data_IF_188833623782
#
_entry.id   IF_188833623782
#
_cell.length_a   1.000
_cell.length_b   1.000
_cell.length_c   1.000
_cell.angle_alpha   90.00
_cell.angle_beta   90.00
_cell.angle_gamma   90.00
#
_symmetry.space_group_name_H-M   'P 1'
#
loop_
_entity.id
_entity.type
_entity.pdbx_description
1 polymer ?
#
# COMPACT_ATOMS: atom_id res chain seq x y z
N UNK A 1 8.48 -18.51 4.21
CA UNK A 1 7.16 -18.46 4.87
C UNK A 1 6.66 -17.98 3.73
N UNK A 2 5.50 -19.35 2.70
CA UNK A 2 4.85 -19.03 2.25
C UNK A 2 3.92 -18.12 2.02
N UNK A 3 3.87 -17.42 1.03
CA UNK A 3 2.92 -16.14 0.24
C UNK A 3 1.62 -16.22 1.14
N UNK A 4 0.87 -15.53 1.84
CA UNK A 4 -0.71 -15.51 1.67
C UNK A 4 -1.25 -14.69 0.74
N UNK A 5 -2.36 -15.27 0.11
CA UNK A 5 -2.99 -14.11 -1.03
C UNK A 5 -3.92 -13.61 0.05
N UNK A 6 -3.84 -12.13 -1.21
CA UNK A 6 -5.05 -11.00 -0.01
C UNK A 6 -6.17 -11.70 0.09
N UNK A 7 -6.97 -12.75 -0.36
CA UNK A 7 -7.84 -13.76 -0.22
C UNK A 7 -7.56 -14.75 1.08
N UNK A 8 -6.70 -14.86 1.26
CA UNK A 8 -6.38 -15.69 2.74
C UNK A 8 -6.37 -14.71 4.17
N UNK A 9 -5.83 -13.27 3.44
CA UNK A 9 -5.80 -12.31 4.32
C UNK A 9 -7.00 -11.94 5.00
N UNK A 10 -8.00 -11.97 3.65
CA UNK A 10 -9.94 -11.61 4.21
C UNK A 10 -9.88 -12.51 4.70
N UNK A 11 -10.05 -13.60 4.49
CA UNK A 11 -10.55 -14.66 5.35
C UNK A 11 -10.00 -14.70 6.65
N UNK A 12 -8.75 -14.35 6.98
CA UNK A 12 -8.15 -14.04 8.40
C UNK A 12 -8.95 -13.20 9.28
N UNK A 13 -8.85 -11.57 8.22
CA UNK A 13 -9.55 -10.52 8.86
C UNK A 13 -10.83 -10.85 9.22
N UNK A 14 -12.06 -11.92 8.52
CA UNK A 14 -13.47 -12.23 8.79
C UNK A 14 -13.98 -13.45 9.35
N UNK A 15 -12.71 -13.59 10.01
CA UNK A 15 -12.85 -14.96 11.07
C UNK A 15 -13.90 -14.76 12.22
N UNK A 16 -14.71 -15.51 12.19
CA UNK A 16 -15.44 -15.52 13.58
C UNK A 16 -14.66 -15.86 14.83
N UNK A 17 -13.92 -16.20 15.38
CA UNK A 17 -12.60 -16.47 16.11
C UNK A 17 -11.30 -16.00 15.72
N UNK A 18 -10.74 -14.96 16.99
CA UNK A 18 -9.11 -14.40 16.49
C UNK A 18 -9.09 -14.07 15.10
N UNK A 19 -9.81 -12.85 14.48
CA UNK A 19 -9.96 -12.33 13.46
C UNK A 19 -8.41 -11.07 13.75
N UNK A 20 -7.56 -11.29 12.64
CA UNK A 20 -6.56 -10.55 12.23
C UNK A 20 -7.19 -8.91 11.91
N UNK A 21 -6.48 -8.37 12.94
CA UNK A 21 -6.65 -6.61 12.41
C UNK A 21 -5.86 -6.41 11.49
N UNK A 22 -6.35 -5.84 10.37
CA UNK A 22 -5.96 -5.41 9.03
C UNK A 22 -4.79 -3.80 9.81
N UNK A 23 -4.83 -3.13 10.42
CA UNK A 23 -4.60 -2.26 10.77
C UNK A 23 -3.55 -1.82 11.89
N UNK A 24 -3.19 -3.22 12.66
CA UNK A 24 -1.86 -3.61 13.64
C UNK A 24 -1.00 -4.34 12.52
N UNK A 25 -1.33 -4.41 11.52
CA UNK A 25 -0.26 -5.57 10.89
C UNK A 25 1.35 -4.53 10.46
N UNK A 26 2.12 -4.40 10.39
CA UNK A 26 3.71 -4.09 10.18
C UNK A 26 3.20 -3.17 9.04
N UNK A 27 4.31 -2.33 8.50
CA UNK A 27 3.94 -1.45 7.50
C UNK A 27 3.97 -1.92 6.29
N UNK A 28 4.85 -2.73 5.65
CA UNK A 28 5.86 -3.15 4.83
C UNK A 28 4.41 -4.33 4.21
N UNK A 29 3.99 -4.82 5.71
CA UNK A 29 2.81 -6.04 5.39
C UNK A 29 1.72 -5.15 4.96
N UNK A 30 1.05 -4.51 5.50
CA UNK A 30 0.10 -3.34 4.97
C UNK A 30 -0.02 -2.73 3.46
N UNK A 31 1.15 -2.38 3.09
CA UNK A 31 1.86 -2.25 1.74
C UNK A 31 1.44 -3.21 0.86
N UNK A 32 2.23 -4.58 1.13
CA UNK A 32 2.02 -5.72 -0.04
C UNK A 32 1.15 -6.42 0.17
N UNK A 33 -0.18 -6.18 0.90
CA UNK A 33 -1.34 -6.46 0.72
C UNK A 33 -1.92 -5.32 -0.15
N UNK A 34 -1.97 -4.18 -0.31
CA UNK A 34 -2.00 -3.06 -1.03
C UNK A 34 -2.08 -3.37 -2.36
N UNK A 35 -0.62 -4.05 -2.56
CA UNK A 35 0.13 -4.08 -3.63
C UNK A 35 0.07 -5.10 -4.27
N UNK A 36 -1.28 -6.01 -3.88
CA UNK A 36 -1.32 -7.33 -3.99
C UNK A 36 -1.05 -8.57 -4.14
N UNK A 37 -0.51 -8.29 -2.56
CA UNK A 37 0.09 -9.31 -2.41
C UNK A 37 2.06 -9.05 -3.03
N UNK A 38 2.95 -8.13 -3.46
CA UNK A 38 4.08 -8.27 -3.80
C UNK A 38 4.79 -7.20 -3.05
N UNK A 39 5.87 -8.50 -2.13
CA UNK A 39 6.39 -7.82 -0.74
C UNK A 39 7.72 -7.57 -1.03
N UNK A 40 7.98 -7.88 -2.60
CA UNK A 40 9.64 -7.24 -3.05
C UNK A 40 9.20 -5.72 -3.32
N UNK A 41 7.83 -5.79 -3.93
CA UNK A 41 8.13 -4.15 -4.61
C UNK A 41 7.37 -3.61 -3.38
N UNK A 42 7.17 -3.92 -1.86
CA UNK A 42 6.80 -3.61 -0.55
C UNK A 42 7.64 -3.22 0.20
N UNK A 43 8.76 -4.02 0.19
CA UNK A 43 9.94 -3.81 0.73
C UNK A 43 11.08 -2.42 0.20
N UNK A 44 10.44 -2.59 -1.31
CA UNK A 44 11.55 -1.67 -2.22
C UNK A 44 11.08 -0.36 -1.68
N UNK A 45 9.62 -0.30 -1.42
CA UNK A 45 9.38 1.07 -1.19
C UNK A 45 8.95 1.69 0.04
N UNK A 46 9.33 0.67 0.92
CA UNK A 46 9.41 0.58 2.85
C UNK A 46 10.60 1.53 2.75
N UNK A 47 11.98 0.86 2.15
CA UNK A 47 13.09 1.13 2.62
C UNK A 47 13.52 2.46 1.40
N UNK A 48 13.16 2.81 0.80
CA UNK A 48 12.94 4.12 -0.12
C UNK A 48 12.61 5.38 0.38
N UNK A 49 11.74 4.65 0.95
CA UNK A 49 10.27 6.07 1.80
C UNK A 49 10.68 5.89 3.25
N UNK A 50 11.48 5.41 4.27
CA UNK A 50 11.69 4.78 5.40
C UNK A 50 10.83 4.68 6.07
N UNK A 51 8.84 4.12 5.54
CA UNK A 51 8.21 4.08 6.24
C UNK A 51 7.16 4.96 6.02
N UNK A 52 7.64 6.49 5.72
CA UNK A 52 6.72 7.29 5.48
C UNK A 52 6.17 8.02 3.99
N UNK A 53 5.14 6.99 3.69
CA UNK A 53 4.50 7.36 2.12
C UNK A 53 4.37 8.74 1.35
N UNK A 54 4.51 9.73 2.71
CA UNK A 54 4.17 11.08 2.03
C UNK A 54 5.15 11.47 1.15
N UNK A 55 6.74 10.87 1.33
CA UNK A 55 7.59 11.40 0.74
C UNK A 55 7.40 10.49 -1.42
N UNK A 56 6.40 9.88 -1.12
CA UNK A 56 5.77 9.63 -2.70
C UNK A 56 4.80 10.48 -3.01
N UNK A 57 4.21 11.52 -2.22
CA UNK A 57 3.05 12.39 -2.86
C UNK A 57 3.52 13.47 -3.68
N UNK A 58 2.89 13.37 -4.70
CA UNK A 58 2.87 14.59 -5.79
C UNK A 58 4.06 13.93 -6.92
N UNK A 59 4.88 13.01 -6.86
CA UNK A 59 5.49 11.98 -7.89
C UNK A 59 4.56 11.57 -8.73
N UNK A 60 5.45 11.33 -10.56
CA UNK A 60 4.99 11.03 -11.19
C UNK A 60 5.16 9.38 -11.24
N UNK A 61 3.72 9.04 -12.13
CA UNK A 61 3.24 7.68 -13.01
C UNK A 61 5.70 7.38 -13.01
N UNK A 62 6.31 7.86 -13.67
CA UNK A 62 7.69 7.83 -14.39
C UNK A 62 8.16 7.70 -13.51
N UNK A 63 8.07 8.14 -12.23
CA UNK A 63 9.08 8.63 -11.10
C UNK A 63 8.81 7.15 -9.91
N UNK A 64 7.88 6.84 -10.35
CA UNK A 64 7.36 5.60 -8.91
C UNK A 64 7.46 4.34 -9.91
N UNK A 65 7.83 4.57 -11.41
CA UNK A 65 8.49 3.18 -11.60
C UNK A 65 9.81 3.15 -11.90
N UNK A 66 10.69 4.47 -11.71
CA UNK A 66 12.03 4.44 -11.44
C UNK A 66 12.46 3.48 -9.69
N UNK A 67 11.59 3.63 -9.42
CA UNK A 67 11.96 3.29 -7.56
C UNK A 67 12.13 1.68 -7.87
N UNK A 68 13.98 0.98 -7.73
CA UNK A 68 14.39 0.06 -7.78
C UNK A 68 13.39 -1.07 -7.49
N UNK A 69 12.80 -2.24 -7.96
CA UNK A 69 12.42 -3.20 -7.37
C UNK A 69 10.53 -2.87 -7.45
N UNK A 70 10.21 -1.88 -8.27
CA UNK A 70 8.67 -1.05 -8.19
C UNK A 70 8.52 -1.20 -10.27
N UNK A 71 7.60 -2.02 -10.55
CA UNK A 71 7.35 -2.38 -12.21
C UNK A 71 6.10 -1.44 -12.13
N UNK A 72 6.05 -1.38 -13.15
CA UNK A 72 4.57 -0.36 -14.05
C UNK A 72 3.47 -0.77 -13.25
N UNK A 73 3.04 -2.30 -12.87
CA UNK A 73 1.50 -2.33 -12.10
C UNK A 73 1.78 -1.83 -11.09
N UNK A 74 2.99 -1.68 -10.24
CA UNK A 74 2.49 -1.56 -8.80
C UNK A 74 2.92 -0.11 -8.51
N UNK A 75 3.42 0.68 -9.51
CA UNK A 75 3.72 2.27 -9.91
C UNK A 75 2.26 2.87 -10.13
N UNK A 76 1.54 1.81 -11.13
CA UNK A 76 -0.05 2.48 -11.27
C UNK A 76 -0.66 2.32 -10.16
N UNK A 77 -0.90 1.40 -9.20
CA UNK A 77 -1.61 0.89 -8.22
C UNK A 77 -1.34 2.31 -7.10
N UNK A 78 -0.12 2.33 -6.78
CA UNK A 78 0.40 3.59 -5.81
C UNK A 78 0.04 5.13 -6.62
N UNK A 79 0.16 5.39 -7.90
CA UNK A 79 -0.42 6.18 -8.08
C UNK A 79 -2.17 6.61 -8.08
N UNK A 80 -2.57 5.61 -8.33
CA UNK A 80 -3.85 5.79 -8.39
C UNK A 80 -5.09 5.99 -6.29
N UNK A 81 -3.63 4.94 -5.50
CA UNK A 81 -4.34 4.93 -4.05
C UNK A 81 -3.52 6.63 -3.83
N UNK A 82 -2.63 7.17 -4.19
CA UNK A 82 -2.19 8.64 -3.94
C UNK A 82 -3.41 9.82 -4.09
N UNK A 83 -3.99 9.40 -5.15
CA UNK A 83 -4.99 10.74 -5.65
C UNK A 83 -5.82 10.18 -4.97
N UNK A 84 -6.62 9.17 -5.01
CA UNK A 84 -8.08 8.76 -4.38
C UNK A 84 -7.76 9.09 -2.62
N UNK A 85 -6.75 8.98 -2.31
CA UNK A 85 -6.21 9.52 -0.74
C UNK A 85 -6.09 11.04 -0.29
N UNK A 86 -5.34 11.95 -1.49
CA UNK A 86 -5.66 13.21 -1.80
C UNK A 86 -7.10 13.72 -1.64
N UNK A 87 -7.28 13.31 -2.61
CA UNK A 87 -8.61 13.90 -2.92
C UNK A 87 -10.18 13.60 -2.03
N UNK A 88 -10.12 12.43 -1.04
CA UNK A 88 -10.72 12.36 0.54
C UNK A 88 -10.02 13.18 1.52
N UNK A 89 -8.77 13.64 1.54
CA UNK A 89 -8.20 14.76 2.13
C UNK A 89 -8.95 16.30 2.21
N UNK A 90 -8.91 16.49 0.67
CA UNK A 90 -8.70 17.71 0.20
C UNK A 90 -10.90 18.00 0.33
N UNK A 91 -11.49 17.28 0.24
CA UNK A 91 -12.80 17.06 0.96
C UNK A 91 -13.37 16.70 2.48
N UNK A 92 -12.21 16.46 2.66
CA UNK A 92 -12.46 16.70 4.61
C UNK A 92 -12.04 18.12 4.63
N UNK A 93 -11.27 18.15 3.68
CA UNK A 93 -11.07 20.49 4.46
C UNK A 93 -12.61 21.13 4.11
N UNK A 94 -12.81 20.65 2.91
CA UNK A 94 -13.87 21.34 2.84
C UNK A 94 -15.18 21.61 2.93
N UNK A 95 -15.53 20.30 4.06
CA UNK A 95 -16.57 20.18 4.52
C UNK A 95 -16.15 20.81 6.49
N UNK A 96 -15.41 21.07 7.06
CA UNK A 96 -15.13 21.68 8.32
C UNK A 96 -15.14 23.03 8.57
#
# INVERSE_FOLDING_TARGET
MKRKTAETLFHQATRKHDPIDLAVLPFERRLSILLGGNDKAAAAIAEYTGGDLRKLSGMELADLEGIPGVGRATAVRLFVFFTLALDLIGQAQDAA
#
